data_IF_150326671340
#
_entry.id   IF_150326671340
#
_cell.length_a   1.000
_cell.length_b   1.000
_cell.length_c   1.000
_cell.angle_alpha   90.00
_cell.angle_beta   90.00
_cell.angle_gamma   90.00
#
_symmetry.space_group_name_H-M   'P 1'
#
loop_
_entity.id
_entity.type
_entity.pdbx_description
1 polymer ?
#
# COMPACT_ATOMS: atom_id res chain seq x y z
N UNK A 1 7.15 27.31 20.97
CA UNK A 1 7.26 26.01 20.41
C UNK A 1 5.79 25.76 19.96
N UNK A 2 5.77 25.32 18.57
CA UNK A 2 4.32 24.99 18.18
C UNK A 2 4.24 23.72 17.66
N UNK A 3 3.03 23.16 17.77
CA UNK A 3 2.85 21.62 17.61
C UNK A 3 3.51 21.02 16.02
N UNK A 4 3.06 22.31 15.29
CA UNK A 4 3.86 21.74 13.92
C UNK A 4 4.99 21.40 13.69
N UNK A 5 6.16 22.37 14.73
CA UNK A 5 7.45 21.83 14.82
C UNK A 5 7.80 20.51 15.52
N UNK A 6 6.93 20.01 16.32
CA UNK A 6 7.15 18.72 16.74
C UNK A 6 6.41 17.41 15.94
N UNK A 7 5.16 17.78 15.12
CA UNK A 7 4.79 16.93 14.58
C UNK A 7 5.64 16.39 13.39
N UNK A 8 5.72 14.73 13.41
CA UNK A 8 6.41 14.52 12.63
C UNK A 8 5.73 14.49 11.07
N UNK A 9 6.20 15.19 9.44
CA UNK A 9 5.57 15.37 8.95
C UNK A 9 5.38 14.51 8.02
N UNK A 10 6.47 12.78 8.01
CA UNK A 10 6.43 11.88 7.52
C UNK A 10 6.41 10.99 8.11
N UNK A 11 5.46 10.11 8.47
CA UNK A 11 4.80 9.01 8.80
C UNK A 11 5.05 7.81 7.99
N UNK A 12 6.48 7.47 7.33
CA UNK A 12 6.59 6.04 6.68
C UNK A 12 7.25 5.11 7.19
N UNK A 13 6.84 3.96 7.62
CA UNK A 13 7.08 2.98 8.65
C UNK A 13 7.17 1.62 7.42
N UNK A 14 7.97 0.97 7.71
CA UNK A 14 8.59 -0.47 6.72
C UNK A 14 8.04 -1.64 7.19
N UNK A 15 6.69 -2.21 6.37
CA UNK A 15 5.99 -2.74 7.15
C UNK A 15 6.38 -4.53 6.59
N UNK A 16 6.76 -4.92 7.91
CA UNK A 16 6.97 -6.57 7.13
C UNK A 16 5.86 -7.33 6.22
N UNK A 17 6.05 -7.90 5.01
CA UNK A 17 4.66 -8.53 4.63
C UNK A 17 5.21 -10.24 4.53
N UNK A 18 6.40 -10.59 4.48
CA UNK A 18 7.38 -11.94 4.55
C UNK A 18 8.52 -11.68 5.65
N UNK A 19 8.25 -12.53 6.79
CA UNK A 19 9.40 -13.11 7.57
C UNK A 19 10.21 -13.61 6.81
N UNK A 20 9.58 -14.85 6.17
CA UNK A 20 11.13 -15.88 5.32
C UNK A 20 11.73 -15.42 4.35
N UNK A 21 11.30 -13.80 3.55
CA UNK A 21 12.40 -13.50 2.61
C UNK A 21 12.72 -12.04 3.11
N UNK A 22 12.15 -11.91 4.25
CA UNK A 22 12.79 -10.49 5.08
C UNK A 22 12.00 -9.39 3.72
N UNK A 23 11.09 -9.57 3.09
CA UNK A 23 10.29 -7.88 2.06
C UNK A 23 9.37 -7.81 3.38
N UNK A 24 9.69 -6.31 2.85
CA UNK A 24 8.97 -5.10 3.39
C UNK A 24 8.59 -3.80 2.78
N UNK A 25 7.78 -3.37 3.17
CA UNK A 25 7.01 -2.40 2.14
C UNK A 25 7.36 -1.13 2.94
N UNK A 26 8.04 0.20 2.40
CA UNK A 26 7.84 1.34 2.96
C UNK A 26 6.22 1.82 2.61
N UNK A 27 5.23 1.85 4.06
CA UNK A 27 4.02 2.20 4.11
C UNK A 27 3.93 3.94 4.18
N UNK A 28 3.65 4.31 3.84
CA UNK A 28 2.52 6.17 4.51
C UNK A 28 1.85 5.82 5.38
N UNK A 29 1.53 6.53 6.57
CA UNK A 29 0.52 6.87 7.07
C UNK A 29 -0.61 7.17 6.60
N UNK A 30 -1.51 6.64 6.25
CA UNK A 30 -3.05 7.86 5.59
C UNK A 30 -3.78 8.24 6.94
N UNK A 31 -4.48 9.41 7.04
CA UNK A 31 -5.32 9.71 8.17
C UNK A 31 -6.72 9.27 7.42
N UNK A 32 -7.51 9.03 8.89
CA UNK A 32 -9.03 8.61 7.99
C UNK A 32 -9.67 9.79 7.49
N UNK A 33 -9.35 11.06 7.52
CA UNK A 33 -9.68 12.00 6.80
C UNK A 33 -9.37 11.78 5.08
N UNK A 34 -7.96 11.80 5.11
CA UNK A 34 -7.86 11.42 3.36
C UNK A 34 -8.66 10.09 2.49
N UNK A 35 -8.45 9.27 4.01
CA UNK A 35 -9.19 7.97 3.60
C UNK A 35 -10.43 8.18 3.21
N UNK A 36 -11.49 9.51 3.84
CA UNK A 36 -12.67 9.45 3.14
C UNK A 36 -12.67 10.43 1.85
N UNK A 37 -12.01 10.96 1.74
CA UNK A 37 -11.86 11.70 0.39
C UNK A 37 -11.55 11.10 -0.58
N UNK A 38 -10.55 10.18 -0.56
CA UNK A 38 -10.30 9.25 -1.64
C UNK A 38 -11.88 8.22 -1.72
N UNK A 39 -11.94 8.05 -0.80
CA UNK A 39 -13.12 7.38 -1.32
C UNK A 39 -14.55 7.83 -1.44
N UNK A 40 -14.92 9.16 -1.31
CA UNK A 40 -15.44 10.22 -1.79
C UNK A 40 -16.04 11.03 -3.30
N UNK A 41 -14.38 10.70 -3.72
CA UNK A 41 -14.01 11.30 -4.99
C UNK A 41 -14.14 10.04 -5.84
N UNK A 42 -13.90 8.39 -5.40
CA UNK A 42 -13.90 7.54 -6.22
C UNK A 42 -16.02 7.35 -6.08
N UNK A 43 -16.52 7.51 -5.16
CA UNK A 43 -18.18 6.96 -5.21
C UNK A 43 -19.17 8.05 -6.15
N UNK A 44 -19.86 7.39 -6.82
CA UNK A 44 -20.18 7.88 -8.17
C UNK A 44 -22.14 7.72 -8.17
N UNK A 45 -22.68 8.84 -8.21
CA UNK A 45 -23.82 8.50 -8.28
C UNK A 45 -24.68 8.14 -9.73
N UNK A 46 -24.80 7.03 -9.74
CA UNK A 46 -25.63 5.96 -11.10
C UNK A 46 -26.82 5.86 -11.17
N UNK A 47 -27.65 6.35 -12.04
CA UNK A 47 -29.15 5.71 -12.29
C UNK A 47 -28.81 4.12 -12.48
N UNK A 48 -29.79 3.52 -11.79
CA UNK A 48 -29.92 1.97 -11.53
C UNK A 48 -30.57 2.01 -12.97
N UNK A 49 -30.25 1.04 -13.50
CA UNK A 49 -31.17 0.71 -15.22
C UNK A 49 -32.41 0.04 -15.34
N UNK A 50 -32.74 -0.59 -13.90
CA UNK A 50 -33.93 -1.41 -13.72
C UNK A 50 -34.90 -0.33 -12.78
N UNK A 51 -34.75 0.30 -11.88
CA UNK A 51 -35.35 1.47 -10.94
C UNK A 51 -35.17 3.25 -11.13
N UNK A 52 -34.30 3.42 -12.19
CA UNK A 52 -34.34 4.38 -12.69
C UNK A 52 -33.80 5.76 -10.98
N UNK A 53 -33.56 4.42 -9.67
CA UNK A 53 -33.34 5.31 -8.69
C UNK A 53 -31.58 5.38 -8.68
N UNK A 54 -31.81 6.39 -7.83
CA UNK A 54 -30.01 7.27 -8.09
C UNK A 54 -29.14 6.35 -6.98
N UNK A 55 -28.85 5.87 -7.23
CA UNK A 55 -27.76 4.77 -6.06
C UNK A 55 -26.35 5.04 -6.25
N UNK A 56 -26.29 5.24 -5.13
CA UNK A 56 -24.35 5.60 -4.56
C UNK A 56 -23.71 4.14 -5.43
N UNK A 57 -22.78 4.57 -6.45
CA UNK A 57 -21.64 3.31 -6.62
C UNK A 57 -20.75 3.74 -6.34
N UNK A 58 -20.14 2.75 -5.42
CA UNK A 58 -18.22 2.89 -5.04
C UNK A 58 -17.69 1.91 -5.81
N UNK A 59 -16.42 2.27 -6.46
CA UNK A 59 -15.57 1.48 -7.35
C UNK A 59 -14.57 1.50 -6.01
N UNK A 60 -14.61 0.23 -4.99
CA UNK A 60 -13.87 -0.45 -4.41
C UNK A 60 -11.94 -0.39 -4.93
N UNK A 61 -11.92 -1.22 -6.17
CA UNK A 61 -11.38 -1.34 -6.79
C UNK A 61 -10.55 -0.29 -7.10
N UNK A 62 -10.99 0.90 -7.87
CA UNK A 62 -10.20 2.34 -7.95
C UNK A 62 -9.88 2.67 -6.47
N UNK A 63 -10.68 2.75 -5.28
CA UNK A 63 -10.09 3.31 -3.99
C UNK A 63 -8.62 2.61 -3.68
N UNK A 64 -8.89 1.22 -3.55
CA UNK A 64 -7.02 0.68 -3.06
C UNK A 64 -6.63 0.84 -4.48
N UNK A 65 -6.43 0.97 -5.45
CA UNK A 65 -5.19 1.05 -5.94
C UNK A 65 -5.15 3.01 -6.15
N UNK A 66 -5.94 3.25 -5.93
CA UNK A 66 -5.50 5.06 -5.36
C UNK A 66 -4.86 4.69 -4.13
N UNK A 67 -4.97 3.93 -3.19
CA UNK A 67 -4.34 4.26 -1.65
C UNK A 67 -3.09 3.87 -1.91
N UNK A 68 -3.13 2.04 -2.46
CA UNK A 68 -1.70 1.98 -2.50
C UNK A 68 -0.82 2.69 -3.60
N UNK A 69 -0.87 3.41 -4.38
CA UNK A 69 0.18 4.05 -5.10
C UNK A 69 0.04 5.61 -4.14
N UNK A 70 -0.79 5.55 -4.04
CA UNK A 70 -0.51 6.66 -2.24
C UNK A 70 0.34 6.65 -1.77
N UNK A 71 0.45 5.38 -1.04
CA UNK A 71 0.97 4.91 0.63
C UNK A 71 1.99 4.07 0.53
N UNK A 72 2.14 3.20 -0.70
CA UNK A 72 3.59 2.45 -0.89
C UNK A 72 4.98 3.51 -1.53
N UNK A 73 5.72 4.20 -0.39
CA UNK A 73 7.11 4.91 -1.00
C UNK A 73 8.07 4.23 -1.37
N UNK A 74 8.38 2.79 -1.32
CA UNK A 74 9.13 1.60 -1.32
C UNK A 74 9.02 0.44 -0.70
N UNK A 75 9.99 -0.41 -1.43
CA UNK A 75 9.79 -1.90 -0.91
C UNK A 75 11.48 -2.01 -0.84
N UNK A 76 12.03 -3.01 -0.14
CA UNK A 76 13.12 -4.04 0.73
C UNK A 76 12.86 -5.60 0.11
N UNK A 77 14.08 -5.96 -0.26
CA UNK A 77 14.09 -7.10 -0.61
C UNK A 77 12.48 -7.95 -1.50
N UNK A 78 12.19 -7.25 -2.29
CA UNK A 78 11.62 -7.70 -3.18
C UNK A 78 12.04 -8.22 -4.30
N UNK A 79 13.04 -9.31 -4.23
CA UNK A 79 13.41 -9.99 -5.29
C UNK A 79 13.12 -11.05 -6.24
N UNK A 80 12.88 -11.04 -7.67
CA UNK A 80 12.71 -12.09 -8.56
C UNK A 80 12.33 -13.54 -8.12
N UNK A 81 13.21 -14.13 -7.47
CA UNK A 81 13.04 -15.50 -6.45
C UNK A 81 12.09 -15.30 -5.81
N UNK A 82 11.73 -14.14 -5.14
CA UNK A 82 10.72 -14.21 -4.13
C UNK A 82 9.38 -13.92 -5.08
N UNK A 83 9.23 -12.97 -5.91
CA UNK A 83 8.19 -13.02 -6.71
C UNK A 83 8.03 -14.13 -7.70
N UNK A 84 9.31 -15.12 -7.81
CA UNK A 84 8.50 -16.17 -8.76
C UNK A 84 7.70 -17.38 -8.00
N UNK A 85 7.12 -17.45 -6.66
CA UNK A 85 6.56 -18.20 -5.32
C UNK A 85 5.41 -17.70 -5.61
N UNK A 86 5.13 -16.06 -5.75
CA UNK A 86 3.44 -15.17 -5.79
C UNK A 86 3.04 -15.54 -7.06
N UNK A 87 3.52 -15.50 -8.14
CA UNK A 87 3.84 -15.33 -9.72
C UNK A 87 4.55 -15.55 -10.66
N UNK A 88 3.67 -15.77 -11.65
CA UNK A 88 4.50 -16.79 -12.65
C UNK A 88 5.13 -16.18 -13.61
N UNK A 89 6.65 -15.53 -12.87
CA UNK A 89 7.64 -14.92 -14.15
C UNK A 89 8.90 -15.71 -14.43
N UNK A 90 8.98 -15.46 -15.80
CA UNK A 90 10.19 -15.93 -16.41
C UNK A 90 11.65 -15.58 -16.09
N UNK A 91 12.56 -16.34 -15.20
CA UNK A 91 13.68 -15.97 -14.87
C UNK A 91 14.79 -15.93 -15.41
N UNK A 92 14.43 -16.16 -16.74
CA UNK A 92 15.86 -16.80 -17.90
C UNK A 92 16.06 -15.43 -18.23
N UNK A 93 15.79 -14.51 -18.02
CA UNK A 93 16.13 -13.14 -18.60
C UNK A 93 16.76 -12.17 -17.28
N UNK A 94 16.57 -12.61 -16.46
CA UNK A 94 16.69 -11.59 -15.23
C UNK A 94 17.59 -12.33 -14.27
N UNK A 95 18.54 -11.84 -12.95
CA UNK A 95 19.31 -12.07 -12.30
C UNK A 95 17.76 -12.92 -10.98
N UNK A 96 17.75 -14.42 -10.12
CA UNK A 96 16.85 -14.58 -9.02
C UNK A 96 17.19 -13.63 -8.01
N UNK A 97 18.76 -13.63 -7.59
CA UNK A 97 18.87 -13.19 -6.56
C UNK A 97 18.89 -11.70 -6.73
N UNK A 98 18.59 -10.57 -7.84
CA UNK A 98 17.97 -9.28 -7.88
C UNK A 98 16.95 -9.00 -7.45
N UNK A 99 16.86 -7.11 -6.74
CA UNK A 99 15.47 -6.79 -6.33
C UNK A 99 15.12 -6.18 -7.85
N UNK A 100 13.44 -6.13 -7.80
CA UNK A 100 12.75 -5.01 -8.42
C UNK A 100 12.73 -4.21 -8.56
N UNK A 101 13.99 -2.95 -9.07
CA UNK A 101 13.58 -1.54 -8.66
C UNK A 101 11.86 -1.17 -8.17
N UNK A 102 12.31 -0.22 -7.63
CA UNK A 102 11.03 0.53 -6.93
C UNK A 102 10.64 1.48 -7.91
N UNK A 103 9.69 1.33 -8.75
CA UNK A 103 9.03 2.32 -9.26
C UNK A 103 6.90 2.23 -9.20
N UNK A 104 6.26 3.24 -9.70
CA UNK A 104 5.23 3.29 -9.79
C UNK A 104 4.44 1.94 -10.75
N UNK A 105 5.13 2.27 -11.60
CA UNK A 105 4.58 1.40 -12.50
C UNK A 105 4.53 -0.29 -12.22
N UNK A 106 6.31 -0.26 -11.61
CA UNK A 106 6.29 -1.82 -11.03
C UNK A 106 5.47 -2.53 -10.04
N UNK A 107 4.73 -0.96 -9.05
CA UNK A 107 3.71 -1.52 -8.11
C UNK A 107 2.39 -1.57 -8.66
N UNK A 108 2.06 -0.84 -9.78
CA UNK A 108 1.08 -1.29 -10.52
C UNK A 108 0.98 -2.60 -11.48
N UNK A 109 1.93 -3.03 -11.58
CA UNK A 109 1.71 -4.26 -12.24
C UNK A 109 1.94 -5.58 -11.01
N UNK A 110 3.21 -5.27 -9.95
CA UNK A 110 3.00 -6.20 -9.05
C UNK A 110 1.37 -6.24 -8.13
N UNK A 111 0.97 -5.33 -8.11
CA UNK A 111 -0.68 -5.01 -7.46
C UNK A 111 -1.92 -6.37 -8.33
N UNK A 112 -1.62 -5.66 -9.58
CA UNK A 112 -2.19 -6.31 -10.45
C UNK A 112 -2.05 -8.39 -11.10
N UNK A 113 -0.74 -8.40 -10.83
CA UNK A 113 -0.31 -9.70 -11.31
C UNK A 113 -0.44 -10.58 -9.63
N UNK A 114 -0.30 -9.40 -8.23
CA UNK A 114 0.16 -10.82 -7.35
C UNK A 114 -1.33 -10.84 -6.10
N UNK A 115 -2.44 -11.47 -6.54
CA UNK A 115 -3.59 -11.76 -5.72
C UNK A 115 -3.10 -11.18 -4.22
N UNK A 116 -4.56 -9.97 -4.06
CA UNK A 116 -4.53 -9.96 -2.39
C UNK A 116 -3.87 -8.98 -1.97
N UNK A 117 -2.67 -8.36 -2.36
CA UNK A 117 -1.47 -7.44 -2.21
C UNK A 117 -2.15 -6.31 -1.97
N UNK A 118 -2.68 -5.72 -2.95
CA UNK A 118 -4.11 -4.63 -2.79
C UNK A 118 -4.54 -4.42 -1.26
N UNK A 119 -5.11 -5.48 -1.08
CA UNK A 119 -6.13 -5.69 0.31
C UNK A 119 -4.98 -5.96 1.61
N UNK A 120 -3.55 -6.56 1.67
CA UNK A 120 -2.69 -6.21 2.88
C UNK A 120 -2.12 -5.03 2.82
N UNK A 121 -1.89 -4.35 1.29
CA UNK A 121 -1.76 -2.76 2.04
C UNK A 121 -2.26 -1.85 2.54
N UNK A 122 -3.72 -2.29 1.96
CA UNK A 122 -5.07 -1.09 2.40
C UNK A 122 -5.27 -1.50 4.15
N UNK A 123 -4.80 -2.95 4.46
CA UNK A 123 -5.34 -3.34 6.24
C UNK A 123 -4.29 -2.17 6.62
N UNK A 124 -2.96 -2.72 6.23
CA UNK A 124 -1.75 -2.04 6.85
C UNK A 124 -1.58 -0.84 7.27
N UNK A 125 -1.97 -0.14 6.01
CA UNK A 125 -2.14 1.33 6.24
C UNK A 125 -3.37 1.61 6.84
N UNK A 126 -4.63 1.21 7.19
CA UNK A 126 -5.54 1.46 8.17
C UNK A 126 -5.16 1.58 9.64
N UNK A 127 -4.19 -0.02 9.67
CA UNK A 127 -3.45 -0.10 11.46
C UNK A 127 -3.06 0.62 11.52
N UNK A 128 -3.15 1.95 12.08
CA UNK A 128 -2.19 3.20 12.77
C UNK A 128 -1.23 2.46 13.98
N UNK A 129 -1.81 1.20 14.35
CA UNK A 129 -0.66 0.24 15.66
C UNK A 129 0.88 0.63 15.00
N UNK A 130 0.74 -0.05 13.39
CA UNK A 130 1.57 -0.45 12.95
C UNK A 130 2.92 0.73 12.94
N UNK A 131 2.38 2.20 12.82
CA UNK A 131 2.95 3.33 13.03
C UNK A 131 3.36 3.91 14.43
N UNK A 132 2.68 3.31 15.45
CA UNK A 132 2.74 3.47 16.63
C UNK A 132 3.89 2.83 17.70
N UNK A 133 4.19 1.61 17.06
CA UNK A 133 4.51 0.67 18.09
C UNK A 133 6.15 0.77 17.58
N UNK A 134 6.35 1.24 15.87
CA UNK A 134 8.09 1.65 15.86
C UNK A 134 8.72 2.84 16.68
N UNK A 135 7.33 3.98 16.85
CA UNK A 135 8.14 5.26 17.18
C UNK A 135 8.64 4.82 19.05
N UNK A 136 7.94 4.10 19.69
CA UNK A 136 8.33 3.37 20.90
C UNK A 136 9.54 2.64 20.75
N UNK A 137 9.51 1.86 19.87
CA UNK A 137 10.75 0.94 19.26
C UNK A 137 12.13 1.69 18.68
N UNK A 138 12.08 3.12 18.12
CA UNK A 138 12.69 3.78 17.90
C UNK A 138 13.60 4.64 19.07
N UNK A 139 12.70 5.15 20.21
CA UNK A 139 13.01 5.74 21.01
C UNK A 139 13.95 5.30 22.64
N UNK A 140 13.75 3.33 22.24
CA UNK A 140 14.26 2.58 23.45
C UNK A 140 15.40 2.25 22.73
N UNK A 141 15.77 2.63 21.39
CA UNK A 141 17.15 1.98 20.75
C UNK A 141 18.54 3.23 20.56
N UNK A 142 17.91 4.92 21.23
CA UNK A 142 18.53 5.46 21.45
C UNK A 142 19.34 6.01 22.98
#
# INVERSE_FOLDING_TARGET
>A
MRLSDIAVKNNVAPVTYDDTFKVSFDLMFLPKRELQKITASNTKMKANPKTHVMEEQMDSEAVRKEICQMCVKGWKNVTYKWLANHINVDLTKVNPDEELPFSQDNLTDLMEMMYGLDGWIFDSVKNAANFKDEQVQAEVKN
#
